data_IF_166234349426
#
_entry.id   IF_166234349426
#
_cell.length_a   1.000
_cell.length_b   1.000
_cell.length_c   1.000
_cell.angle_alpha   90.00
_cell.angle_beta   90.00
_cell.angle_gamma   90.00
#
_symmetry.space_group_name_H-M   'P 1'
#
loop_
_entity.id
_entity.type
_entity.pdbx_description
1 polymer ?
#
# COMPACT_ATOMS: atom_id res chain seq x y z
N UNK A 1 17.28 18.68 23.38
CA UNK A 1 17.29 17.30 23.37
C UNK A 1 15.92 16.81 22.75
N UNK A 2 15.68 16.49 21.31
CA UNK A 2 13.97 15.82 21.22
C UNK A 2 14.01 14.83 21.98
N UNK A 3 12.97 14.00 22.66
CA UNK A 3 12.49 13.53 23.37
C UNK A 3 12.01 12.37 23.16
N UNK A 4 12.30 11.16 23.39
CA UNK A 4 11.38 9.74 22.25
C UNK A 4 10.27 9.98 22.83
N UNK A 5 9.02 9.63 21.85
CA UNK A 5 7.88 9.56 22.24
C UNK A 5 7.47 8.66 22.00
N UNK A 6 7.69 8.04 21.05
CA UNK A 6 6.81 6.65 20.80
C UNK A 6 7.61 5.46 19.87
N UNK A 7 7.59 4.12 19.64
CA UNK A 7 8.35 3.44 19.35
C UNK A 7 7.17 2.80 18.17
N UNK A 8 7.88 2.12 17.28
CA UNK A 8 6.91 0.99 16.10
C UNK A 8 8.12 0.72 15.24
N UNK A 9 7.22 -0.31 14.67
CA UNK A 9 8.33 -1.36 13.87
C UNK A 9 7.99 -0.67 12.15
N UNK A 10 8.61 -1.05 11.38
CA UNK A 10 8.17 -0.27 9.83
C UNK A 10 8.30 -2.14 9.42
N UNK A 11 7.51 -2.66 8.66
CA UNK A 11 6.93 -3.83 7.92
C UNK A 11 6.85 -3.29 6.22
N UNK A 12 7.16 -4.83 6.01
CA UNK A 12 6.43 -4.82 4.14
C UNK A 12 6.05 -6.28 4.30
N UNK A 13 5.45 -6.54 2.95
CA UNK A 13 5.95 -8.05 2.26
C UNK A 13 6.80 -9.24 3.18
N UNK A 14 8.15 -8.88 3.38
CA UNK A 14 9.16 -9.24 3.75
C UNK A 14 8.82 -10.12 5.09
N UNK A 15 7.97 -8.76 6.05
CA UNK A 15 7.43 -9.85 7.65
C UNK A 15 6.43 -10.72 7.58
N UNK A 16 5.54 -10.75 6.18
CA UNK A 16 4.39 -12.35 6.08
C UNK A 16 3.29 -11.20 6.45
N UNK A 17 2.56 -12.49 7.20
CA UNK A 17 1.43 -11.67 7.67
C UNK A 17 1.55 -11.24 9.40
N UNK A 18 1.14 -9.94 9.40
CA UNK A 18 1.48 -8.96 10.45
C UNK A 18 0.13 -8.96 11.42
N UNK A 19 0.04 -9.72 12.73
CA UNK A 19 -1.07 -9.26 13.20
C UNK A 19 -0.92 -7.98 14.14
N UNK A 20 -1.37 -6.73 13.33
CA UNK A 20 -1.67 -5.46 14.04
C UNK A 20 -2.19 -4.82 15.53
N UNK A 21 -3.21 -5.79 14.84
CA UNK A 21 -3.85 -5.61 16.65
C UNK A 21 -2.95 -5.93 17.85
N UNK A 22 -2.27 -6.96 17.63
CA UNK A 22 -1.36 -7.79 18.70
C UNK A 22 0.00 -6.49 18.79
N UNK A 23 0.43 -5.81 17.92
CA UNK A 23 1.28 -5.39 17.45
C UNK A 23 1.06 -4.13 18.21
N UNK A 24 -0.08 -3.38 18.12
CA UNK A 24 -0.71 -1.82 19.06
C UNK A 24 -1.14 -2.48 20.53
N UNK A 25 -1.24 -3.79 20.36
CA UNK A 25 -1.73 -3.92 22.34
C UNK A 25 -0.54 -4.53 22.82
N UNK A 26 0.49 -4.51 22.10
CA UNK A 26 1.84 -4.44 23.32
C UNK A 26 2.33 -2.91 22.86
N UNK A 27 1.50 -2.17 22.93
CA UNK A 27 2.08 -0.43 23.11
C UNK A 27 2.83 0.05 21.86
N UNK A 28 2.68 -0.72 20.18
CA UNK A 28 3.32 0.06 19.61
C UNK A 28 2.07 0.95 18.77
N UNK A 29 1.76 2.40 18.75
CA UNK A 29 0.91 2.85 18.42
C UNK A 29 1.12 3.61 16.91
N UNK A 30 2.71 3.32 16.78
CA UNK A 30 2.77 3.69 15.16
C UNK A 30 3.80 2.66 14.77
N UNK A 31 3.41 2.90 13.16
CA UNK A 31 3.90 1.22 12.24
C UNK A 31 4.14 2.05 10.61
N UNK A 32 5.62 1.81 10.26
CA UNK A 32 5.97 2.18 9.10
C UNK A 32 5.41 0.93 7.93
N UNK A 33 4.64 1.22 7.19
CA UNK A 33 4.17 0.35 5.85
C UNK A 33 4.80 0.65 4.68
N UNK A 34 5.53 -0.78 4.03
CA UNK A 34 5.94 0.04 2.80
C UNK A 34 4.78 0.21 1.65
N UNK A 35 4.29 1.17 1.16
CA UNK A 35 2.68 1.49 0.22
C UNK A 35 3.44 0.45 -1.07
N UNK A 36 5.05 0.15 -1.52
CA UNK A 36 5.06 0.17 -2.76
C UNK A 36 6.66 0.01 -2.95
N UNK A 37 6.68 -0.04 -4.37
CA UNK A 37 8.52 -0.46 -5.03
C UNK A 37 8.75 0.24 -6.35
N UNK A 38 9.24 1.46 -6.81
CA UNK A 38 9.70 1.27 -8.36
C UNK A 38 8.52 1.43 -9.36
N UNK A 39 8.53 1.08 -9.76
CA UNK A 39 7.57 2.10 -11.41
C UNK A 39 5.99 0.76 -11.02
N UNK A 40 5.06 0.86 -10.50
CA UNK A 40 3.34 1.03 -9.87
C UNK A 40 3.37 -0.85 -9.30
N UNK A 41 4.66 -0.69 -8.40
CA UNK A 41 4.59 -2.41 -7.61
C UNK A 41 3.98 -1.61 -6.28
N UNK A 42 2.56 -2.09 -5.84
CA UNK A 42 2.15 -2.23 -4.77
C UNK A 42 2.83 -3.27 -3.65
N UNK A 43 3.46 -3.21 -2.34
CA UNK A 43 3.34 -4.30 -2.03
C UNK A 43 2.40 -5.39 -1.78
N UNK A 44 3.04 -6.39 -1.69
CA UNK A 44 1.69 -7.72 -1.57
C UNK A 44 0.70 -7.39 0.07
N UNK A 45 1.77 -7.08 1.10
CA UNK A 45 0.96 -6.51 2.21
C UNK A 45 0.56 -5.52 2.35
N UNK A 46 0.31 -4.36 1.85
CA UNK A 46 0.37 -3.11 1.59
C UNK A 46 -1.60 -3.05 2.08
N UNK A 47 -2.42 -3.42 1.04
CA UNK A 47 -3.51 -3.18 1.63
C UNK A 47 -4.28 -3.68 3.28
N UNK A 48 -3.41 -5.11 3.33
CA UNK A 48 -4.14 -5.78 4.77
C UNK A 48 -3.50 -5.45 5.38
N UNK A 49 -2.41 -4.73 5.95
CA UNK A 49 -1.60 -3.82 6.90
C UNK A 49 -2.33 -2.40 6.59
N UNK A 50 -2.29 -1.51 5.67
CA UNK A 50 -3.07 -0.52 5.34
C UNK A 50 -4.37 -0.56 6.24
N UNK A 51 -5.56 -1.74 5.48
CA UNK A 51 -6.68 -1.64 6.32
C UNK A 51 -6.73 -1.89 7.79
N UNK A 52 -6.20 -2.85 8.13
CA UNK A 52 -5.80 -3.38 9.91
C UNK A 52 -5.28 -1.68 10.73
N UNK A 53 -4.26 -1.25 10.05
CA UNK A 53 -3.99 -0.18 10.58
C UNK A 53 -5.40 1.02 10.84
N UNK A 54 -6.02 1.50 9.54
CA UNK A 54 -6.97 2.15 9.73
C UNK A 54 -7.97 2.03 10.82
N UNK A 55 -8.25 0.37 10.70
CA UNK A 55 -9.18 -0.06 11.73
C UNK A 55 -9.04 0.17 12.73
N UNK A 56 -8.09 0.20 13.39
CA UNK A 56 -7.81 0.34 14.60
C UNK A 56 -6.91 0.83 15.26
N UNK A 57 -6.88 2.54 14.11
CA UNK A 57 -6.54 3.81 14.63
C UNK A 57 -5.14 3.56 15.26
N UNK A 58 -3.99 3.08 14.60
CA UNK A 58 -3.04 3.20 14.82
C UNK A 58 -2.32 4.24 13.67
N UNK A 59 -1.30 5.00 14.05
CA UNK A 59 -0.72 6.15 13.44
C UNK A 59 0.35 5.39 12.05
N UNK A 60 0.17 5.83 11.08
CA UNK A 60 1.04 5.26 10.04
C UNK A 60 2.39 5.97 9.44
N UNK A 61 3.38 5.74 9.21
CA UNK A 61 4.57 6.05 8.33
C UNK A 61 4.39 5.33 6.83
N UNK A 62 4.23 5.85 5.88
CA UNK A 62 4.17 5.41 4.48
C UNK A 62 5.65 5.49 3.88
N UNK A 63 6.18 4.22 3.29
CA UNK A 63 7.35 4.42 2.32
C UNK A 63 7.26 4.06 0.81
N UNK A 64 7.95 4.38 0.20
CA UNK A 64 7.91 4.19 -1.42
C UNK A 64 9.54 3.63 -1.52
N UNK A 65 9.64 2.66 -1.81
CA UNK A 65 11.15 2.01 -1.91
C UNK A 65 11.33 2.44 -3.82
N UNK A 66 12.22 3.17 -3.58
CA UNK A 66 12.51 3.55 -5.10
C UNK A 66 13.67 2.94 -5.63
N UNK A 67 13.03 2.40 -7.20
CA UNK A 67 13.85 2.40 -7.92
C UNK A 67 14.25 3.48 -9.45
N UNK A 68 14.07 4.60 -8.86
CA UNK A 68 14.45 5.56 -9.89
C UNK A 68 15.89 5.61 -10.18
N UNK A 69 16.18 6.07 -11.55
CA UNK A 69 17.25 6.51 -11.86
C UNK A 69 17.12 7.76 -12.93
N UNK A 70 16.02 8.11 -12.78
CA UNK A 70 15.57 9.69 -13.27
C UNK A 70 14.75 10.45 -12.60
N UNK A 71 15.07 11.87 -12.65
CA UNK A 71 13.88 12.12 -12.26
C UNK A 71 12.47 12.22 -12.27
N UNK A 72 12.19 12.34 -13.51
CA UNK A 72 10.93 12.08 -14.06
C UNK A 72 10.24 10.17 -13.72
N UNK A 73 11.02 9.32 -13.92
CA UNK A 73 10.44 8.41 -13.12
C UNK A 73 10.47 8.56 -11.23
N UNK A 74 11.00 9.35 -10.58
CA UNK A 74 10.73 9.67 -9.14
C UNK A 74 9.58 10.27 -9.05
N UNK A 75 9.30 11.27 -9.68
CA UNK A 75 7.70 11.77 -9.75
C UNK A 75 6.42 10.80 -10.38
N UNK A 76 6.72 9.99 -11.10
CA UNK A 76 5.73 8.74 -11.61
C UNK A 76 5.91 7.91 -10.47
N UNK A 77 6.61 7.61 -8.86
CA UNK A 77 6.81 7.25 -8.44
C UNK A 77 5.79 7.79 -6.81
N UNK A 78 6.27 8.82 -7.17
CA UNK A 78 5.38 9.82 -6.07
C UNK A 78 3.98 9.87 -6.36
N UNK A 79 3.45 10.50 -7.09
CA UNK A 79 2.21 10.50 -8.05
C UNK A 79 1.64 8.82 -7.83
N UNK A 80 2.37 7.53 -8.31
CA UNK A 80 1.67 6.20 -7.84
C UNK A 80 1.44 5.56 -6.33
N UNK A 81 2.50 6.23 -5.27
CA UNK A 81 2.52 6.19 -3.57
C UNK A 81 1.27 7.29 -3.19
N UNK A 82 1.16 8.25 -3.67
CA UNK A 82 0.08 9.27 -3.16
C UNK A 82 -1.00 8.80 -3.69
N UNK A 83 -1.71 8.16 -5.09
CA UNK A 83 -2.98 7.29 -5.14
C UNK A 83 -3.03 6.23 -4.15
N UNK A 84 -2.01 5.35 -3.79
CA UNK A 84 -2.08 4.27 -2.65
C UNK A 84 -2.33 4.84 -1.50
N UNK A 85 -1.54 5.84 -0.98
CA UNK A 85 -2.10 6.77 0.56
C UNK A 85 -3.33 7.17 0.41
N UNK A 86 -3.83 8.20 -0.77
CA UNK A 86 -5.45 8.53 -0.46
C UNK A 86 -6.48 7.61 -0.39
N UNK A 87 -6.30 6.54 -0.41
CA UNK A 87 -7.18 5.59 -0.20
C UNK A 87 -7.56 5.52 1.45
N UNK A 88 -6.36 5.63 2.17
CA UNK A 88 -6.96 5.42 3.90
C UNK A 88 -6.82 6.64 4.01
N UNK A 89 -5.95 7.35 3.66
CA UNK A 89 -5.16 8.82 4.94
C UNK A 89 -5.15 9.88 3.91
N UNK A 90 -5.94 11.40 4.01
CA UNK A 90 -5.91 12.25 3.41
C UNK A 90 -4.38 12.98 3.91
N UNK A 91 -4.39 12.94 4.98
CA UNK A 91 -2.71 13.27 5.26
C UNK A 91 -1.92 12.30 6.18
N UNK A 92 -0.89 11.90 6.11
CA UNK A 92 0.09 10.99 6.99
C UNK A 92 2.03 11.24 7.01
N UNK A 93 3.00 10.81 6.89
CA UNK A 93 4.17 10.58 6.19
C UNK A 93 3.90 10.14 4.89
N UNK A 94 4.92 10.39 4.40
CA UNK A 94 5.43 9.69 2.97
C UNK A 94 6.86 9.57 2.75
N UNK A 95 7.73 8.60 2.81
CA UNK A 95 8.76 8.75 2.75
C UNK A 95 9.18 8.01 1.85
N UNK A 96 10.30 8.77 0.77
CA UNK A 96 10.91 8.72 0.01
C UNK A 96 12.44 7.46 0.22
N UNK A 97 12.61 6.55 0.15
CA UNK A 97 13.10 5.16 0.30
C UNK A 97 14.14 5.13 -0.40
N UNK A 98 15.19 5.66 -0.61
CA UNK A 98 16.26 5.17 -1.93
C UNK A 98 17.77 4.71 -1.24
N UNK A 99 18.10 2.72 -1.17
CA UNK A 99 18.83 2.85 -0.76
C UNK A 99 20.24 2.25 -1.66
N UNK A 100 21.00 1.66 -1.26
CA UNK A 100 21.85 0.68 -1.92
C UNK A 100 21.44 -0.08 -3.43
N UNK A 101 20.23 -0.60 -3.03
CA UNK A 101 19.85 -2.00 -4.31
C UNK A 101 18.87 -0.66 -5.31
N UNK A 102 18.75 0.62 -4.49
CA UNK A 102 18.08 1.39 -6.07
C UNK A 102 19.57 1.97 -6.58
N UNK A 103 20.78 2.35 -5.73
CA UNK A 103 21.88 2.36 -6.90
C UNK A 103 22.26 1.33 -7.79
N UNK A 104 22.40 0.11 -6.98
CA UNK A 104 22.67 -0.78 -7.65
C UNK A 104 21.73 -1.28 -9.18
N UNK A 105 20.68 -0.80 -8.83
CA UNK A 105 19.26 -1.16 -9.94
C UNK A 105 19.93 -0.34 -11.19
N UNK A 106 19.95 1.02 -10.37
CA UNK A 106 20.39 2.31 -11.35
C UNK A 106 21.51 1.69 -12.54
N UNK A 107 22.92 1.05 -11.63
CA UNK A 107 24.33 1.21 -12.14
C UNK A 107 24.13 -0.09 -13.21
N UNK A 108 22.99 -0.98 -12.63
CA UNK A 108 22.88 -2.24 -13.98
C UNK A 108 22.03 -1.66 -15.34
N UNK A 109 22.02 -0.83 -15.23
CA UNK A 109 21.24 0.23 -16.77
C UNK A 109 21.57 1.12 -17.04
N UNK A 110 23.24 0.94 -16.49
CA UNK A 110 24.29 2.04 -16.97
C UNK A 110 24.05 3.46 -16.62
N UNK A 111 23.44 3.36 -15.23
CA UNK A 111 23.15 4.95 -14.53
C UNK A 111 23.88 4.94 -13.68
N UNK A 112 25.35 6.48 -13.30
CA UNK A 112 25.77 6.22 -12.46
C UNK A 112 24.87 7.46 -11.71
N UNK A 113 24.67 6.71 -10.34
CA UNK A 113 24.05 8.04 -9.56
C UNK A 113 24.85 8.81 -8.56
N UNK A 114 24.79 10.06 -9.63
CA UNK A 114 25.47 11.37 -8.59
C UNK A 114 25.02 11.46 -6.99
N UNK A 115 25.12 12.71 -6.81
CA UNK A 115 24.73 13.60 -5.40
C UNK A 115 23.74 14.05 -5.81
N UNK A 116 24.35 14.86 -6.93
CA UNK A 116 23.17 15.92 -7.61
C UNK A 116 21.88 14.86 -8.09
N UNK A 117 21.68 13.78 -8.52
CA UNK A 117 20.89 13.34 -9.32
C UNK A 117 19.68 12.41 -8.23
N UNK A 118 20.34 12.32 -7.15
CA UNK A 118 19.91 11.46 -6.28
C UNK A 118 19.23 13.11 -5.26
N UNK A 119 19.44 13.73 -5.21
CA UNK A 119 19.52 15.27 -4.49
C UNK A 119 18.05 15.33 -5.25
N UNK A 120 17.45 15.50 -6.70
CA UNK A 120 17.27 15.77 -7.70
C UNK A 120 15.90 14.96 -7.61
N UNK A 121 16.04 13.45 -7.54
CA UNK A 121 15.06 12.61 -7.50
C UNK A 121 14.33 12.97 -6.18
N UNK A 122 14.84 12.97 -5.29
CA UNK A 122 14.40 12.93 -3.64
C UNK A 122 13.77 14.50 -3.63
N UNK A 123 14.31 15.21 -4.02
CA UNK A 123 13.32 16.54 -4.38
C UNK A 123 11.89 16.57 -5.09
N UNK A 124 11.91 16.14 -5.93
CA UNK A 124 10.98 16.06 -7.09
C UNK A 124 10.10 15.40 -6.37
N UNK A 125 10.50 13.68 -5.52
CA UNK A 125 9.34 12.80 -5.16
C UNK A 125 8.87 13.65 -4.15
N UNK A 126 9.63 14.14 -3.41
CA UNK A 126 8.68 14.93 -2.31
C UNK A 126 7.82 16.55 -2.07
N UNK A 127 8.71 17.22 -3.86
CA UNK A 127 7.77 17.93 -3.81
C UNK A 127 6.25 17.23 -4.53
N UNK A 128 5.88 16.21 -5.01
CA UNK A 128 4.59 15.56 -5.29
C UNK A 128 4.16 15.21 -3.95
N UNK A 129 4.71 14.79 -3.08
CA UNK A 129 4.20 14.20 -1.84
C UNK A 129 4.08 15.57 -1.16
N UNK A 130 4.36 16.74 -1.04
CA UNK A 130 4.14 17.88 -0.39
C UNK A 130 3.10 18.34 -0.92
N UNK A 131 2.66 19.01 -2.00
CA UNK A 131 2.05 19.22 -3.42
C UNK A 131 0.55 18.59 -2.70
N UNK A 132 0.72 17.30 -2.29
CA UNK A 132 -0.68 16.31 -1.99
C UNK A 132 -1.12 16.39 -1.00
N UNK A 133 -0.37 17.32 -0.26
CA UNK A 133 -0.54 17.63 0.89
C UNK A 133 -0.18 16.30 2.51
N UNK A 134 1.01 15.76 1.75
CA UNK A 134 1.38 15.06 2.69
C UNK A 134 2.68 15.50 3.37
N UNK A 135 3.08 14.82 4.18
CA UNK A 135 4.26 14.97 5.09
C UNK A 135 5.42 14.39 4.46
N UNK A 136 6.52 15.35 3.94
CA UNK A 136 7.76 15.01 3.23
C UNK A 136 8.55 14.32 4.01
N UNK A 137 8.88 13.28 4.28
CA UNK A 137 10.20 12.55 5.14
C UNK A 137 11.09 11.84 3.63
N UNK A 138 12.37 11.80 4.49
CA UNK A 138 13.57 10.83 3.10
C UNK A 138 14.06 10.20 4.62
N UNK A 139 13.62 8.89 4.01
CA UNK A 139 15.03 7.53 4.64
C UNK A 139 16.17 7.79 4.10
N UNK A 140 17.06 8.21 5.23
CA UNK A 140 18.50 7.83 5.04
C UNK A 140 19.48 7.38 6.05
N UNK A 141 20.87 8.10 5.67
CA UNK A 141 21.89 7.19 6.61
C UNK A 141 23.15 7.66 6.31
N UNK A 142 23.88 7.57 7.20
CA UNK A 142 24.96 9.02 7.45
C UNK A 142 25.87 9.00 6.01
N UNK A 143 26.07 7.38 5.29
CA UNK A 143 27.22 6.90 4.05
C UNK A 143 26.29 8.28 3.19
N UNK A 144 24.63 7.71 3.15
CA UNK A 144 23.88 8.36 2.01
C UNK A 144 23.88 10.01 2.36
N UNK A 145 23.82 10.23 2.99
CA UNK A 145 23.84 12.10 3.99
C UNK A 145 25.32 12.75 3.25
N UNK A 146 26.37 11.85 3.30
CA UNK A 146 27.51 11.86 2.81
C UNK A 146 27.50 12.07 1.43
N UNK A 147 26.77 10.99 0.31
CA UNK A 147 27.34 10.81 -0.78
C UNK A 147 26.15 10.98 -1.56
N UNK A 148 25.27 10.91 -1.44
CA UNK A 148 23.90 11.17 -2.57
C UNK A 148 22.86 12.45 -2.12
N UNK A 149 22.46 12.18 -0.93
CA UNK A 149 21.72 13.99 -0.41
C UNK A 149 22.39 15.16 -0.21
N UNK A 150 21.66 15.94 -1.05
CA UNK A 150 22.52 17.37 -0.60
C UNK A 150 21.12 18.00 0.38
N UNK A 151 21.55 18.06 1.66
CA UNK A 151 20.16 18.21 2.77
C UNK A 151 20.26 19.72 2.21
N UNK A 152 20.46 20.30 2.54
CA UNK A 152 20.58 21.98 2.01
C UNK A 152 20.09 22.04 0.94
N UNK A 153 19.88 21.54 -0.21
CA UNK A 153 19.28 21.48 -1.35
C UNK A 153 17.65 20.87 -0.90
N UNK A 154 17.27 20.15 -0.40
CA UNK A 154 16.34 19.21 -0.37
C UNK A 154 15.92 20.70 0.96
N UNK A 155 15.80 20.80 1.77
CA UNK A 155 15.18 21.95 2.55
C UNK A 155 15.23 23.09 1.80
N UNK A 156 15.82 23.99 1.11
CA UNK A 156 15.94 24.94 0.56
C UNK A 156 14.57 24.50 -0.70
N UNK A 157 14.42 23.29 -1.15
CA UNK A 157 13.53 23.22 -2.31
C UNK A 157 11.90 22.55 -1.41
N UNK A 158 11.90 22.29 -0.47
CA UNK A 158 10.95 21.64 0.18
C UNK A 158 10.39 22.60 1.38
N UNK A 159 11.48 23.42 1.90
CA UNK A 159 10.92 24.75 3.41
C UNK A 159 11.32 23.39 4.34
N UNK A 160 10.11 22.49 4.96
CA UNK A 160 10.41 21.55 6.02
C UNK A 160 9.98 20.18 6.01
N UNK A 161 11.12 19.11 5.43
CA UNK A 161 10.98 18.15 5.11
C UNK A 161 11.20 17.37 6.68
N UNK A 162 11.04 15.95 6.92
CA UNK A 162 11.20 15.34 7.99
C UNK A 162 12.45 14.04 7.48
N UNK A 163 13.37 13.46 8.58
CA UNK A 163 14.35 12.97 8.28
C UNK A 163 14.06 11.55 9.46
N UNK A 164 14.22 10.71 8.44
CA UNK A 164 14.23 9.05 9.25
C UNK A 164 15.36 8.43 9.04
N UNK A 165 15.82 8.32 10.38
CA UNK A 165 17.73 8.42 9.97
C UNK A 165 17.98 7.10 10.71
N UNK A 166 18.52 5.78 9.71
CA UNK A 166 19.16 4.65 10.15
C UNK A 166 19.92 4.70 10.43
N UNK A 167 20.40 4.18 11.75
CA UNK A 167 21.72 4.01 12.49
C UNK A 167 21.37 2.85 13.85
N UNK A 168 22.20 1.63 13.10
CA UNK A 168 22.15 0.71 14.13
C UNK A 168 22.89 0.79 15.22
N UNK A 169 22.98 1.63 16.39
CA UNK A 169 23.50 1.62 17.55
C UNK A 169 22.83 1.93 18.87
N UNK A 170 23.42 1.26 19.84
CA UNK A 170 22.59 1.99 21.26
C UNK A 170 22.25 3.37 21.71
N UNK A 171 22.89 4.11 20.94
CA UNK A 171 22.24 5.79 21.37
C UNK A 171 23.00 6.47 19.83
N UNK A 172 22.19 7.82 19.79
CA UNK A 172 22.82 8.61 18.67
C UNK A 172 23.40 9.94 19.31
N UNK A 173 24.38 10.33 19.07
CA UNK A 173 24.78 12.08 19.27
C UNK A 173 23.67 12.66 19.19
N UNK A 174 24.23 13.73 19.86
CA UNK A 174 23.34 15.34 20.22
C UNK A 174 23.02 15.74 18.41
N UNK A 175 23.75 15.52 17.42
CA UNK A 175 23.72 16.30 16.59
C UNK A 175 22.66 15.30 15.22
N UNK A 176 22.95 13.96 15.97
CA UNK A 176 22.10 12.71 15.45
C UNK A 176 20.79 12.55 15.58
N UNK A 177 20.68 13.02 16.82
CA UNK A 177 19.36 13.33 17.25
C UNK A 177 18.62 14.71 16.68
N UNK A 178 19.10 15.86 16.93
CA UNK A 178 18.91 16.93 16.65
C UNK A 178 18.56 16.76 14.77
N UNK A 179 19.11 16.33 14.20
CA UNK A 179 18.61 15.58 12.51
C UNK A 179 17.41 14.75 12.72
N UNK A 180 17.34 13.64 13.54
CA UNK A 180 16.76 12.89 12.95
C UNK A 180 15.18 13.12 13.79
N UNK A 181 13.56 13.11 13.06
CA UNK A 181 12.34 12.62 13.32
C UNK A 181 12.20 11.60 13.79
N UNK A 182 12.82 10.63 13.28
CA UNK A 182 12.66 9.20 13.53
C UNK A 182 13.89 8.60 13.41
N UNK A 183 14.15 7.74 14.13
CA UNK A 183 15.12 7.05 14.23
C UNK A 183 14.79 5.00 13.83
N UNK A 184 15.64 4.81 13.09
CA UNK A 184 15.78 3.37 12.61
C UNK A 184 16.74 2.83 13.63
N UNK A 185 16.76 1.78 14.64
CA UNK A 185 17.69 1.71 15.18
C UNK A 185 18.22 0.09 15.57
N UNK A 186 17.35 -0.26 14.74
CA UNK A 186 17.45 -1.93 14.38
C UNK A 186 16.69 -2.67 13.44
N UNK A 187 17.60 -3.58 13.03
CA UNK A 187 16.50 -4.33 11.81
C UNK A 187 16.72 -5.56 12.65
N UNK A 188 16.62 -6.19 13.86
CA UNK A 188 16.44 -7.47 14.42
C UNK A 188 15.75 -7.38 15.81
N UNK A 189 14.75 -6.37 15.89
CA UNK A 189 13.51 -6.36 16.72
C UNK A 189 12.35 -7.30 16.63
N UNK A 190 12.35 -7.59 17.79
CA UNK A 190 11.40 -8.62 18.13
C UNK A 190 9.96 -8.20 18.66
N UNK A 191 8.99 -7.98 18.18
CA UNK A 191 7.80 -7.32 18.11
C UNK A 191 6.44 -8.61 18.16
N UNK A 192 5.69 -8.27 18.87
CA UNK A 192 4.56 -8.93 19.41
C UNK A 192 3.26 -8.69 18.20
N UNK A 193 3.16 -10.18 17.54
CA UNK A 193 2.30 -9.64 16.03
C UNK A 193 2.87 -9.86 14.96
N UNK A 194 3.88 -10.05 15.12
CA UNK A 194 5.20 -10.19 14.15
C UNK A 194 6.07 -11.44 13.89
N UNK A 195 5.65 -11.93 12.70
CA UNK A 195 7.20 -13.20 13.16
C UNK A 195 8.63 -12.89 12.35
N UNK A 196 9.06 -13.40 13.04
CA UNK A 196 10.38 -12.71 13.12
C UNK A 196 11.22 -11.81 13.51
N UNK A 197 12.12 -11.05 12.78
CA UNK A 197 13.05 -10.03 13.18
C UNK A 197 12.06 -9.01 12.26
N UNK A 198 12.46 -7.71 12.33
CA UNK A 198 11.93 -6.59 11.92
C UNK A 198 12.47 -5.13 12.32
N UNK A 199 12.33 -4.22 11.55
CA UNK A 199 12.95 -2.95 11.88
C UNK A 199 12.63 -2.47 12.87
N UNK A 200 12.52 -1.61 13.95
CA UNK A 200 12.50 -0.90 15.17
C UNK A 200 12.65 0.28 14.97
N UNK A 201 11.72 1.22 15.32
CA UNK A 201 11.64 2.89 14.81
C UNK A 201 11.71 3.54 16.35
N UNK A 202 12.55 4.81 16.67
CA UNK A 202 12.14 6.00 17.86
C UNK A 202 11.44 6.67 17.11
N UNK A 203 10.33 7.32 17.55
CA UNK A 203 9.81 8.42 16.80
C UNK A 203 9.90 9.91 17.37
N UNK A 204 10.84 10.88 17.79
CA UNK A 204 10.80 12.01 18.17
C UNK A 204 10.00 13.44 17.44
N UNK A 205 9.16 13.12 16.46
CA UNK A 205 8.35 14.02 16.35
C UNK A 205 6.69 13.58 16.15
N UNK A 206 5.75 14.15 16.62
CA UNK A 206 4.43 13.83 16.36
C UNK A 206 3.85 14.44 15.28
N UNK A 207 3.77 13.60 14.25
CA UNK A 207 2.96 13.44 13.05
C UNK A 207 1.55 13.80 12.96
N UNK A 208 1.36 14.39 12.48
CA UNK A 208 -0.33 14.88 12.67
C UNK A 208 -0.96 14.16 11.18
N UNK A 209 -1.46 13.50 11.71
CA UNK A 209 -2.61 11.85 10.74
C UNK A 209 -3.82 12.36 10.75
N UNK A 210 -4.60 12.57 9.51
CA UNK A 210 -5.89 12.55 9.19
C UNK A 210 -5.98 11.55 8.07
N UNK A 211 -6.50 10.50 8.81
CA UNK A 211 -7.52 8.97 8.56
C UNK A 211 -8.10 9.75 7.62
N UNK A 212 -8.41 9.69 6.49
CA UNK A 212 -9.80 10.35 5.20
C UNK A 212 -11.38 9.33 6.21
N UNK A 213 -11.73 10.32 6.56
CA UNK A 213 -12.93 10.37 7.41
C UNK A 213 -13.95 8.81 6.80
N UNK A 214 -14.16 8.06 7.81
CA UNK A 214 -15.21 7.26 7.40
C UNK A 214 -16.61 7.39 6.80
N UNK A 215 -16.96 9.00 6.97
CA UNK A 215 -17.76 9.88 6.38
C UNK A 215 -17.23 10.46 5.21
N UNK A 216 -16.88 10.02 4.25
CA UNK A 216 -17.24 9.72 2.96
C UNK A 216 -18.99 9.10 2.52
N UNK A 217 -19.71 10.47 3.01
CA UNK A 217 -20.82 9.64 2.66
C UNK A 217 -20.29 8.93 1.00
N UNK A 218 -19.86 7.31 1.49
CA UNK A 218 -19.97 6.71 0.37
C UNK A 218 -21.56 6.68 -0.29
N UNK A 219 -21.07 7.43 -1.74
CA UNK A 219 -22.87 7.29 -2.38
C UNK A 219 -22.37 5.79 -2.93
N UNK A 220 -23.37 5.12 -2.56
CA UNK A 220 -23.98 3.96 -2.45
C UNK A 220 -23.09 3.41 -4.09
N UNK A 221 -22.48 2.94 -3.96
CA UNK A 221 -21.44 2.25 -5.27
C UNK A 221 -22.33 1.04 -5.45
N UNK A 222 -23.44 0.97 -6.58
CA UNK A 222 -23.70 -0.13 -7.47
C UNK A 222 -23.38 -1.13 -7.55
N UNK A 223 -21.56 -0.77 -7.97
CA UNK A 223 -21.44 -2.40 -8.20
C UNK A 223 -20.50 -2.98 -7.33
N UNK A 224 -20.54 -2.33 -6.14
CA UNK A 224 -20.35 -2.85 -4.48
C UNK A 224 -21.58 -3.43 -3.84
N UNK A 225 -22.52 -2.73 -4.46
CA UNK A 225 -23.86 -3.53 -3.54
C UNK A 225 -24.40 -5.13 -4.36
N UNK A 226 -24.51 -4.70 -5.60
CA UNK A 226 -24.99 -5.77 -6.80
C UNK A 226 -23.62 -6.97 -6.09
N UNK A 227 -22.39 -6.90 -6.13
CA UNK A 227 -21.48 -7.56 -5.24
C UNK A 227 -21.99 -8.38 -4.19
N UNK A 228 -22.32 -7.35 -3.17
CA UNK A 228 -22.60 -7.65 -1.54
C UNK A 228 -23.56 -8.64 -1.98
N UNK A 229 -24.98 -8.18 -2.61
CA UNK A 229 -26.04 -9.20 -3.35
C UNK A 229 -25.58 -10.26 -3.42
N UNK A 230 -24.73 -10.24 -4.51
CA UNK A 230 -24.60 -11.90 -5.41
C UNK A 230 -23.69 -12.76 -4.48
N UNK A 231 -23.10 -12.12 -3.46
CA UNK A 231 -22.06 -12.89 -2.71
C UNK A 231 -23.29 -13.54 -1.87
N UNK A 232 -24.08 -12.85 -1.07
CA UNK A 232 -25.08 -13.33 -0.16
C UNK A 232 -25.82 -14.69 -0.51
N UNK A 233 -26.47 -14.38 -1.81
CA UNK A 233 -26.75 -15.05 -2.23
C UNK A 233 -26.25 -16.45 -2.77
N UNK A 234 -24.91 -16.63 -3.02
CA UNK A 234 -24.15 -17.46 -3.07
C UNK A 234 -23.54 -18.19 -1.64
N UNK A 235 -23.98 -17.53 -0.65
CA UNK A 235 -23.93 -18.18 0.83
C UNK A 235 -22.69 -17.69 1.42
N UNK A 236 -21.88 -16.85 1.02
CA UNK A 236 -20.97 -16.17 1.45
C UNK A 236 -21.32 -15.28 2.84
N UNK A 237 -20.48 -15.20 3.55
CA UNK A 237 -20.82 -14.78 4.89
C UNK A 237 -19.59 -13.91 5.64
N UNK A 238 -19.68 -12.87 6.51
CA UNK A 238 -18.66 -12.17 7.00
C UNK A 238 -18.17 -13.32 7.90
N UNK A 239 -17.22 -12.31 8.39
CA UNK A 239 -15.94 -13.06 9.62
C UNK A 239 -16.45 -13.87 11.12
N UNK A 240 -17.97 -13.65 11.46
CA UNK A 240 -18.99 -13.61 12.24
C UNK A 240 -20.13 -14.23 11.76
N UNK A 241 -19.90 -15.09 10.45
CA UNK A 241 -21.22 -15.62 9.99
C UNK A 241 -22.33 -15.12 9.53
N UNK A 242 -22.12 -13.45 9.13
CA UNK A 242 -23.70 -12.99 8.81
C UNK A 242 -23.33 -12.11 7.47
N UNK A 243 -24.78 -12.45 6.92
CA UNK A 243 -24.58 -11.98 5.68
C UNK A 243 -23.79 -10.33 5.46
N UNK A 244 -23.64 -9.93 4.55
CA UNK A 244 -22.85 -9.25 4.18
C UNK A 244 -24.27 -8.00 4.13
N UNK A 245 -23.97 -6.50 4.80
CA UNK A 245 -24.87 -5.32 4.77
C UNK A 245 -24.23 -4.70 3.30
N UNK A 246 -25.90 -4.56 2.22
CA UNK A 246 -26.22 -4.62 0.90
C UNK A 246 -25.87 -2.93 1.05
N UNK A 247 -24.88 -2.12 1.35
CA UNK A 247 -24.95 -1.19 1.61
C UNK A 247 -24.26 -0.18 0.17
N UNK A 248 -23.46 -0.96 -0.55
CA UNK A 248 -22.35 -0.54 -1.66
C UNK A 248 -21.14 -0.23 -1.19
N UNK A 249 -20.92 -0.55 0.36
CA UNK A 249 -19.81 0.02 0.58
C UNK A 249 -18.23 -1.43 0.45
N UNK A 250 -17.12 -1.15 -0.16
CA UNK A 250 -16.07 -1.90 0.24
C UNK A 250 -15.53 -1.72 1.77
N UNK A 251 -16.15 -2.35 2.59
CA UNK A 251 -15.99 -2.55 4.40
C UNK A 251 -15.20 -3.34 4.48
N UNK A 252 -14.53 -3.74 5.20
CA UNK A 252 -14.02 -5.14 6.22
C UNK A 252 -14.46 -6.35 6.17
N UNK A 253 -16.31 -6.29 6.20
CA UNK A 253 -16.44 -7.34 6.02
C UNK A 253 -16.62 -7.96 4.19
N UNK A 254 -17.10 -7.12 3.60
CA UNK A 254 -17.02 -7.23 1.87
C UNK A 254 -15.79 -7.54 1.41
N UNK A 255 -14.95 -6.86 2.12
CA UNK A 255 -13.43 -7.28 1.44
C UNK A 255 -12.72 -8.70 2.21
N UNK A 256 -13.48 -9.15 3.43
CA UNK A 256 -13.17 -10.26 3.70
C UNK A 256 -14.04 -11.75 3.21
N UNK A 257 -14.86 -11.02 2.47
CA UNK A 257 -15.76 -12.12 1.42
C UNK A 257 -15.07 -12.22 0.44
N UNK A 258 -14.84 -10.98 -0.43
CA UNK A 258 -13.78 -11.16 -1.39
C UNK A 258 -12.47 -11.84 -1.40
N UNK A 259 -11.89 -11.99 -0.36
CA UNK A 259 -10.80 -12.70 -0.04
C UNK A 259 -10.98 -14.44 0.47
N UNK A 260 -12.13 -14.29 0.86
CA UNK A 260 -12.98 -15.73 0.82
C UNK A 260 -13.44 -16.24 -0.58
N UNK A 261 -13.99 -15.79 -1.55
CA UNK A 261 -14.05 -16.30 -3.02
C UNK A 261 -12.65 -16.47 -3.42
N UNK A 262 -11.56 -15.59 -3.04
CA UNK A 262 -10.57 -15.84 -3.92
C UNK A 262 -9.56 -17.21 -3.01
N UNK A 263 -9.65 -17.24 -1.50
CA UNK A 263 -9.26 -18.66 -0.91
C UNK A 263 -9.68 -19.66 -1.36
N UNK A 264 -11.22 -19.80 -1.68
CA UNK A 264 -12.16 -21.26 -1.71
C UNK A 264 -11.51 -21.66 -3.42
N UNK A 265 -11.36 -20.33 -4.24
CA UNK A 265 -11.00 -20.57 -5.76
C UNK A 265 -9.22 -21.26 -5.45
N UNK A 266 -8.55 -21.07 -4.36
CA UNK A 266 -7.70 -21.70 -4.45
C UNK A 266 -7.40 -22.60 -3.98
N UNK A 267 -7.87 -23.26 -3.05
CA UNK A 267 -8.03 -24.15 -2.19
C UNK A 267 -8.67 -25.64 -2.76
N UNK A 268 -9.79 -25.34 -4.01
CA UNK A 268 -10.21 -26.71 -4.75
C UNK A 268 -9.81 -26.37 -6.04
N UNK A 269 -8.76 -25.65 -6.43
CA UNK A 269 -7.96 -25.86 -7.26
C UNK A 269 -8.94 -25.05 -8.27
N UNK A 270 -9.73 -24.28 -8.00
CA UNK A 270 -10.83 -22.98 -8.72
C UNK A 270 -10.60 -21.80 -8.31
N UNK A 271 -9.60 -21.24 -9.05
CA UNK A 271 -10.06 -20.17 -9.28
C UNK A 271 -11.46 -19.91 -10.03
N UNK A 272 -12.21 -19.29 -10.42
CA UNK A 272 -13.16 -18.84 -11.50
C UNK A 272 -12.37 -18.99 -12.76
N UNK A 273 -12.08 -20.47 -12.93
CA UNK A 273 -12.80 -20.74 -14.28
C UNK A 273 -13.57 -21.21 -14.87
N UNK A 274 -13.47 -22.37 -16.25
CA UNK A 274 -14.54 -22.77 -16.75
C UNK A 274 -14.80 -23.91 -16.23
N UNK A 275 -16.19 -24.27 -15.46
CA UNK A 275 -16.55 -24.43 -15.05
C UNK A 275 -17.35 -24.16 -13.43
N UNK A 276 -16.65 -22.66 -13.07
CA UNK A 276 -17.49 -21.51 -11.70
C UNK A 276 -18.37 -21.54 -12.31
N UNK A 277 -19.58 -21.77 -11.71
CA UNK A 277 -21.11 -20.75 -11.20
C UNK A 277 -21.54 -20.32 -10.21
N UNK A 278 -22.74 -19.51 -10.31
CA UNK A 278 -23.53 -18.72 -9.08
C UNK A 278 -23.53 -17.38 -9.58
N UNK A 279 -24.16 -16.97 -8.55
CA UNK A 279 -24.83 -15.37 -8.49
C UNK A 279 -23.48 -13.66 -8.62
N UNK A 280 -22.81 -14.82 -8.64
CA UNK A 280 -21.31 -13.54 -8.30
C UNK A 280 -20.40 -13.79 -9.46
N UNK A 281 -20.38 -15.30 -10.10
CA UNK A 281 -20.19 -15.61 -11.60
C UNK A 281 -21.34 -14.16 -12.60
N UNK A 282 -22.20 -14.61 -12.39
CA UNK A 282 -23.54 -13.57 -12.98
C UNK A 282 -22.96 -12.04 -12.67
N UNK A 283 -23.10 -11.48 -11.48
CA UNK A 283 -22.26 -10.63 -11.70
C UNK A 283 -21.09 -10.12 -12.01
N UNK A 284 -20.55 -11.06 -12.37
CA UNK A 284 -18.95 -10.60 -12.78
C UNK A 284 -19.12 -10.58 -14.66
N UNK A 285 -19.82 -11.26 -15.09
CA UNK A 285 -20.24 -11.42 -16.49
C UNK A 285 -20.74 -9.97 -16.38
N UNK A 286 -22.03 -9.69 -15.80
CA UNK A 286 -22.67 -8.46 -16.13
C UNK A 286 -21.22 -7.03 -16.01
N UNK A 287 -20.33 -7.45 -15.23
CA UNK A 287 -19.57 -6.31 -15.10
C UNK A 287 -18.46 -6.08 -16.43
N UNK A 288 -18.48 -7.29 -17.07
CA UNK A 288 -17.60 -7.41 -18.46
C UNK A 288 -18.43 -6.78 -19.25
N UNK A 289 -19.51 -7.15 -19.42
CA UNK A 289 -20.12 -6.21 -20.59
C UNK A 289 -20.51 -4.87 -20.72
N UNK A 290 -20.90 -3.91 -19.50
CA UNK A 290 -20.68 -2.86 -18.82
C UNK A 290 -19.17 -2.14 -19.31
N UNK A 291 -17.94 -2.81 -18.54
CA UNK A 291 -16.58 -2.16 -18.99
C UNK A 291 -16.29 -2.78 -20.75
N UNK A 292 -17.28 -3.23 -21.27
CA UNK A 292 -16.17 -3.78 -22.93
C UNK A 292 -17.54 -2.87 -23.38
N UNK A 293 -18.71 -2.50 -23.22
CA UNK A 293 -19.38 -2.47 -24.28
C UNK A 293 -19.94 -3.72 -24.86
N UNK A 294 -20.18 -4.85 -24.21
CA UNK A 294 -20.36 -5.92 -24.68
C UNK A 294 -22.11 -6.50 -24.53
N UNK A 295 -22.84 -7.32 -25.04
CA UNK A 295 -23.83 -7.68 -24.46
C UNK A 295 -23.70 -9.69 -24.68
N UNK A 296 -23.19 -9.92 -23.70
CA UNK A 296 -22.88 -11.31 -23.59
C UNK A 296 -23.85 -12.18 -22.48
N UNK A 297 -24.15 -13.61 -22.43
CA UNK A 297 -25.26 -14.13 -21.57
C UNK A 297 -24.53 -14.02 -20.53
N UNK A 298 -25.11 -13.26 -19.30
CA UNK A 298 -25.50 -13.22 -18.07
C UNK A 298 -25.80 -15.06 -17.14
N UNK A 299 -25.56 -15.62 -17.42
CA UNK A 299 -26.04 -16.95 -16.82
C UNK A 299 -25.25 -17.32 -15.80
N UNK A 300 -24.40 -17.01 -14.92
CA UNK A 300 -23.80 -17.33 -14.11
C UNK A 300 -22.94 -18.24 -14.16
N UNK A 301 -22.50 -18.52 -15.84
CA UNK A 301 -21.48 -19.67 -15.93
C UNK A 301 -20.35 -19.16 -16.44
N UNK A 302 -19.14 -19.59 -15.74
CA UNK A 302 -18.04 -18.93 -16.09
C UNK A 302 -17.46 -20.47 -17.25
N UNK A 303 -17.71 -20.08 -18.62
CA UNK A 303 -17.61 -20.41 -19.60
C UNK A 303 -16.17 -19.99 -20.69
N UNK A 304 -15.93 -20.46 -21.39
CA UNK A 304 -14.75 -19.90 -22.30
C UNK A 304 -14.97 -18.86 -22.53
N UNK A 305 -16.02 -18.01 -22.90
CA UNK A 305 -16.40 -16.84 -23.49
C UNK A 305 -16.37 -15.92 -22.19
N UNK A 306 -17.25 -16.35 -21.01
CA UNK A 306 -16.73 -15.75 -19.59
C UNK A 306 -15.14 -15.48 -19.72
N UNK A 307 -14.24 -16.45 -19.69
CA UNK A 307 -12.66 -16.08 -19.59
C UNK A 307 -12.16 -15.39 -20.66
N UNK A 308 -12.63 -15.56 -22.02
CA UNK A 308 -12.33 -14.28 -22.86
C UNK A 308 -12.10 -12.89 -22.63
N UNK A 309 -13.83 -12.65 -22.03
CA UNK A 309 -14.38 -11.16 -21.22
C UNK A 309 -13.35 -10.33 -20.06
N UNK A 310 -12.98 -12.28 -19.73
CA UNK A 310 -11.96 -11.48 -18.24
C UNK A 310 -10.88 -11.41 -18.63
N UNK A 311 -10.51 -11.93 -19.39
CA UNK A 311 -9.01 -11.47 -20.62
C UNK A 311 -8.86 -9.81 -20.99
N UNK A 312 -10.01 -9.40 -21.81
CA UNK A 312 -10.15 -8.69 -22.06
C UNK A 312 -10.49 -7.49 -20.98
N UNK A 313 -11.02 -7.73 -20.13
CA UNK A 313 -11.46 -6.39 -18.89
C UNK A 313 -9.85 -6.60 -18.08
N UNK A 314 -9.50 -7.82 -17.93
CA UNK A 314 -7.80 -7.37 -17.40
C UNK A 314 -6.55 -6.25 -18.11
N UNK A 315 -6.94 -6.89 -19.52
CA UNK A 315 -6.30 -5.70 -20.67
C UNK A 315 -6.99 -4.31 -20.34
N UNK A 316 -7.83 -4.25 -20.57
CA UNK A 316 -8.77 -3.18 -20.37
C UNK A 316 -7.71 -1.66 -18.82
N UNK A 317 -7.78 -2.90 -17.62
CA UNK A 317 -7.50 -1.91 -16.40
C UNK A 317 -6.56 -2.75 -15.65
N UNK A 318 -5.32 -2.56 -17.17
CA UNK A 318 -3.73 -3.20 -16.97
C UNK A 318 -3.46 -3.93 -15.61
N UNK A 319 -4.48 -5.18 -15.67
CA UNK A 319 -4.47 -5.99 -14.96
C UNK A 319 -3.47 -7.37 -15.90
N UNK A 320 -2.91 -8.19 -14.83
CA UNK A 320 -2.41 -9.82 -15.55
C UNK A 320 -3.52 -10.86 -16.34
N UNK A 321 -3.22 -10.44 -17.62
CA UNK A 321 -4.52 -10.95 -18.41
C UNK A 321 -4.57 -12.57 -18.46
N UNK A 322 -4.85 -13.14 -17.02
CA UNK A 322 -4.63 -14.39 -17.31
C UNK A 322 -6.30 -15.22 -16.90
N UNK A 323 -7.08 -14.59 -17.21
CA UNK A 323 -8.49 -15.16 -17.64
C UNK A 323 -8.77 -15.93 -16.30
N UNK A 324 -8.76 -15.35 -15.00
CA UNK A 324 -8.86 -15.28 -13.85
C UNK A 324 -9.40 -14.58 -12.93
N UNK A 325 -10.65 -14.56 -12.59
CA UNK A 325 -11.19 -13.90 -11.52
C UNK A 325 -10.70 -13.67 -10.14
N UNK A 326 -9.78 -12.89 -9.65
CA UNK A 326 -9.14 -13.31 -8.42
C UNK A 326 -9.84 -11.44 -7.98
N UNK A 327 -9.05 -11.10 -6.32
CA UNK A 327 -9.33 -10.26 -5.94
C UNK A 327 -8.89 -8.74 -6.06
N UNK A 328 -8.05 -8.89 -7.08
CA UNK A 328 -7.40 -7.22 -7.21
C UNK A 328 -8.31 -7.84 -9.10
N UNK A 329 -8.76 -8.36 -9.69
CA UNK A 329 -9.97 -8.15 -10.78
C UNK A 329 -11.61 -7.60 -10.07
N UNK A 330 -12.03 -7.96 -9.08
CA UNK A 330 -13.24 -8.12 -7.99
C UNK A 330 -12.76 -6.42 -7.86
N UNK A 331 -11.64 -6.16 -7.31
CA UNK A 331 -11.47 -4.39 -6.83
C UNK A 331 -11.47 -3.87 -8.30
N UNK A 332 -10.73 -4.09 -8.62
CA UNK A 332 -10.47 -3.19 -10.45
C UNK A 332 -11.41 -3.00 -10.83
N UNK A 333 -12.82 -3.85 -10.73
CA UNK A 333 -14.05 -3.43 -11.42
C UNK A 333 -15.77 -2.55 -10.62
N UNK A 334 -14.89 -2.34 -9.11
CA UNK A 334 -15.54 -1.67 -8.35
C UNK A 334 -15.71 -0.31 -8.56
N UNK A 335 -14.66 0.05 -9.42
CA UNK A 335 -14.71 1.57 -9.38
C UNK A 335 -14.31 2.32 -11.08
N UNK A 336 -15.13 1.06 -11.87
CA UNK A 336 -14.54 1.54 -13.33
C UNK A 336 -16.51 1.37 -13.90
#
# INVERSE_FOLDING_TARGET
MKQALYKGPDISKHNGNVNIKRVRDAGYKRIGIRAGYGKNNVDEKYVSNALAIFNLAVQVLLYWFSYAYTVAMAVAEAEFCITQAKKYWSKCPIAFDFEYDSVNYARKRGVNVTKQLATDMAIAFLQKVKAAGYLPVIYTNKDYLNKYFDMNRIVKALGKVYVWYARYTSSLSTVEIDLADIWQYTSSGAVPGISGKCDINIFYTDFEMVSVPAEREEVCNINIQNFQRAANADGYRDAQGRKLVEDGKDGPNTQYVRRQICLQAKRVGLNYKVGSTGAVVKWWQRRCNEILGHDQDEDGKYGKDARKETIAVQGKLNLVKDGKVGYNSIQAVFYN
#
